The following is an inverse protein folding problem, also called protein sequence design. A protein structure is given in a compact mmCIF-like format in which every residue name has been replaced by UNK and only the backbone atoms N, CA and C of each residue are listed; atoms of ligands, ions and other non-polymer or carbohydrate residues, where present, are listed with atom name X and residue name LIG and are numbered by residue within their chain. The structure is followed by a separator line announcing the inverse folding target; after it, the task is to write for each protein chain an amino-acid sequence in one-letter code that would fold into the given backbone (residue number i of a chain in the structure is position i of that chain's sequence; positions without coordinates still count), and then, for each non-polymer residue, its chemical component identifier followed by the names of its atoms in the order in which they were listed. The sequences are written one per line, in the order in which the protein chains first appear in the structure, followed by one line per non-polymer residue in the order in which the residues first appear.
data_IF_363376967919
#
_entry.id   IF_363376967919
#
_cell.length_a   1.000
_cell.length_b   1.000
_cell.length_c   1.000
_cell.angle_alpha   90.00
_cell.angle_beta   90.00
_cell.angle_gamma   90.00
#
_symmetry.space_group_name_H-M   'P 1'
#
loop_
_entity.id
_entity.type
_entity.pdbx_description
1 polymer ?
#
# COMPACT_ATOMS: atom_id res chain seq x y z
N UNK A 1 -19.70 -1.20 29.49
CA UNK A 1 -19.20 0.43 28.44
C UNK A 1 -18.20 0.20 27.21
N UNK A 2 -17.36 -0.04 27.79
CA UNK A 2 -16.30 -0.15 26.57
C UNK A 2 -16.94 -1.20 25.30
N UNK A 3 -16.98 -2.51 25.73
CA UNK A 3 -17.34 -3.54 24.90
C UNK A 3 -18.71 -3.03 24.43
N UNK A 4 -19.44 -2.44 24.87
CA UNK A 4 -20.97 -1.86 24.25
C UNK A 4 -20.93 -1.06 23.19
N UNK A 5 -19.60 -0.14 23.66
CA UNK A 5 -18.91 0.62 22.50
C UNK A 5 -18.40 0.35 21.55
N UNK A 6 -17.36 -1.14 21.44
CA UNK A 6 -16.96 -1.50 20.05
C UNK A 6 -18.08 -2.45 19.67
N UNK A 7 -19.14 -2.66 20.58
CA UNK A 7 -20.16 -3.59 19.78
C UNK A 7 -20.92 -2.75 19.19
N UNK A 8 -20.94 -1.71 19.21
CA UNK A 8 -22.26 -0.28 18.79
C UNK A 8 -21.23 0.15 17.56
N UNK A 9 -19.97 0.03 17.80
CA UNK A 9 -19.19 1.01 16.58
C UNK A 9 -19.37 -0.05 15.32
N UNK A 10 -18.73 -1.66 15.50
CA UNK A 10 -18.58 -2.95 14.93
C UNK A 10 -20.34 -3.40 14.05
N UNK A 11 -20.87 -3.33 14.57
CA UNK A 11 -22.39 -3.63 14.48
C UNK A 11 -23.20 -2.46 14.04
N UNK A 12 -22.86 -1.03 14.20
CA UNK A 12 -23.41 -0.12 13.37
C UNK A 12 -24.59 0.55 14.57
N UNK A 13 -24.89 0.71 15.65
CA UNK A 13 -26.18 0.97 16.60
C UNK A 13 -25.19 2.44 16.60
N UNK A 14 -26.00 3.23 15.89
CA UNK A 14 -26.04 4.31 15.97
C UNK A 14 -26.41 4.87 16.69
N UNK A 15 -28.00 4.61 17.70
CA UNK A 15 -28.69 5.06 18.39
C UNK A 15 -28.34 5.11 20.07
N UNK A 16 -27.38 3.66 20.21
CA UNK A 16 -26.33 3.39 21.44
C UNK A 16 -25.55 4.39 21.23
N UNK A 17 -25.00 4.82 19.95
CA UNK A 17 -23.63 6.17 20.02
C UNK A 17 -24.20 7.36 20.27
N UNK A 18 -25.51 8.08 19.74
CA UNK A 18 -26.13 9.51 20.30
C UNK A 18 -25.95 9.24 21.96
N UNK A 19 -27.31 7.72 22.48
CA UNK A 19 -27.58 8.31 23.50
C UNK A 19 -26.15 7.88 24.61
N UNK A 20 -25.23 8.01 24.23
CA UNK A 20 -23.83 7.89 24.83
C UNK A 20 -23.42 9.14 24.92
N UNK A 21 -23.49 9.63 23.79
CA UNK A 21 -22.94 11.23 23.75
C UNK A 21 -23.71 12.44 24.49
N UNK A 22 -25.08 11.99 24.28
CA UNK A 22 -26.43 12.77 24.73
C UNK A 22 -26.21 12.93 26.31
N UNK A 23 -25.62 12.02 26.80
CA UNK A 23 -25.26 11.54 27.93
C UNK A 23 -23.99 12.21 28.84
N UNK A 24 -23.48 13.34 27.68
CA UNK A 24 -22.34 13.73 28.58
C UNK A 24 -20.80 13.29 28.13
N UNK A 25 -20.81 11.77 27.61
CA UNK A 25 -19.68 10.87 27.32
C UNK A 25 -19.18 11.65 26.57
N UNK A 26 -17.78 11.00 25.71
CA UNK A 26 -17.16 11.47 24.83
C UNK A 26 -15.92 10.36 24.08
N UNK A 27 -15.76 10.20 23.03
CA UNK A 27 -14.63 9.37 22.76
C UNK A 27 -13.26 9.40 22.75
N UNK A 28 -12.56 10.62 23.75
CA UNK A 28 -11.05 10.78 24.05
C UNK A 28 -10.87 9.82 25.14
N UNK A 29 -9.20 9.87 24.67
CA UNK A 29 -8.49 8.94 26.02
C UNK A 29 -9.16 7.59 25.73
N UNK A 30 -9.50 7.19 25.23
CA UNK A 30 -10.22 5.84 25.02
C UNK A 30 -9.53 5.00 24.14
N UNK A 31 -9.28 3.41 24.44
CA UNK A 31 -8.99 1.85 24.03
C UNK A 31 -9.99 1.27 24.11
N UNK A 32 -10.35 1.18 23.08
CA UNK A 32 -11.15 -0.16 22.90
C UNK A 32 -10.69 -1.48 22.16
N UNK A 33 -11.79 -2.75 22.43
CA UNK A 33 -11.18 -3.67 21.75
C UNK A 33 -11.84 -4.14 20.71
N UNK A 34 -10.96 -4.38 19.37
CA UNK A 34 -11.06 -4.65 18.55
C UNK A 34 -11.56 -6.49 18.29
N UNK A 35 -11.98 -6.56 16.98
CA UNK A 35 -12.41 -8.27 16.89
C UNK A 35 -10.87 -9.41 16.86
N UNK A 36 -9.86 -9.03 16.75
CA UNK A 36 -8.43 -9.69 16.95
C UNK A 36 -7.59 -9.16 18.54
N UNK A 37 -8.48 -8.92 19.52
CA UNK A 37 -7.83 -8.98 20.74
C UNK A 37 -6.90 -7.33 20.69
N UNK A 38 -6.44 -6.71 19.88
CA UNK A 38 -5.53 -5.54 20.14
C UNK A 38 -6.47 -4.47 20.34
N UNK A 39 -5.94 -3.21 21.22
CA UNK A 39 -6.49 -2.15 21.61
C UNK A 39 -6.54 -0.95 20.26
N UNK A 40 -7.82 -0.48 20.10
CA UNK A 40 -7.96 0.21 19.07
C UNK A 40 -8.65 1.93 19.34
N UNK A 41 -8.29 2.99 18.99
CA UNK A 41 -8.99 4.56 19.56
C UNK A 41 -10.36 4.39 18.83
N UNK A 42 -11.32 4.99 19.47
CA UNK A 42 -13.06 4.56 18.16
C UNK A 42 -12.72 5.13 17.37
N UNK A 43 -11.85 6.14 16.79
CA UNK A 43 -12.18 6.58 15.72
C UNK A 43 -10.98 5.57 14.83
N UNK A 44 -10.53 5.08 14.77
CA UNK A 44 -9.50 3.73 14.38
C UNK A 44 -10.54 3.30 13.46
N UNK A 45 -11.46 2.38 14.94
CA UNK A 45 -12.44 1.08 14.92
C UNK A 45 -13.39 1.45 14.01
N UNK A 46 -14.05 2.72 14.30
CA UNK A 46 -14.77 3.41 13.36
C UNK A 46 -14.82 3.11 11.72
N UNK A 47 -13.49 3.83 11.77
CA UNK A 47 -12.79 3.77 10.04
C UNK A 47 -12.50 2.16 9.55
N UNK A 48 -11.75 1.33 10.21
CA UNK A 48 -11.47 0.10 10.09
C UNK A 48 -13.24 -0.63 9.97
N UNK A 49 -14.04 -0.94 10.54
CA UNK A 49 -15.45 -1.34 10.82
C UNK A 49 -16.14 -1.43 9.30
N UNK A 50 -16.02 -0.08 8.56
CA UNK A 50 -16.42 -0.13 7.26
C UNK A 50 -15.75 -1.64 6.57
N UNK A 51 -14.50 -1.82 6.58
CA UNK A 51 -13.99 -2.54 5.87
C UNK A 51 -13.90 -4.28 6.13
N UNK A 52 -13.83 -4.65 7.57
CA UNK A 52 -13.70 -5.35 8.00
C UNK A 52 -14.71 -6.30 9.01
N UNK A 53 -16.16 -5.57 8.64
CA UNK A 53 -17.36 -5.86 9.56
C UNK A 53 -18.34 -5.25 9.35
N UNK A 54 -19.57 -4.91 9.92
CA UNK A 54 -20.85 -4.02 9.64
C UNK A 54 -20.47 -2.92 9.93
N UNK A 55 -19.74 -2.23 9.98
CA UNK A 55 -19.52 -0.52 10.13
C UNK A 55 -20.01 0.04 9.04
N UNK A 56 -20.57 1.29 9.26
CA UNK A 56 -21.09 1.97 7.91
C UNK A 56 -20.75 3.97 8.28
N UNK A 57 -20.48 4.06 6.97
CA UNK A 57 -20.31 5.61 7.05
C UNK A 57 -20.73 6.41 7.60
N UNK A 58 -21.95 6.23 8.01
CA UNK A 58 -23.05 6.65 9.10
C UNK A 58 -22.27 6.67 10.44
N UNK A 59 -21.54 5.83 10.70
CA UNK A 59 -21.36 5.64 12.64
C UNK A 59 -20.08 6.07 11.94
N UNK A 60 -19.26 5.63 11.00
CA UNK A 60 -17.86 6.72 10.77
C UNK A 60 -17.99 8.23 11.23
N UNK A 61 -18.55 8.47 10.16
CA UNK A 61 -19.10 9.94 10.18
C UNK A 61 -19.41 10.64 11.68
N UNK A 62 -20.40 9.79 12.44
CA UNK A 62 -20.75 10.31 13.97
C UNK A 62 -19.68 9.60 14.79
N UNK A 63 -18.51 9.26 14.60
CA UNK A 63 -17.77 8.99 15.45
C UNK A 63 -16.53 10.41 15.63
N UNK A 64 -16.39 10.18 14.23
CA UNK A 64 -15.19 11.57 13.65
C UNK A 64 -15.78 12.55 13.87
N UNK A 65 -16.85 13.01 13.90
CA UNK A 65 -17.41 14.31 14.37
C UNK A 65 -17.63 14.37 15.78
N UNK A 66 -17.89 13.54 16.62
CA UNK A 66 -17.02 13.61 18.30
C UNK A 66 -16.25 13.27 18.52
N UNK A 67 -15.05 13.23 17.89
CA UNK A 67 -13.79 12.91 18.06
C UNK A 67 -12.74 14.31 18.12
N UNK A 68 -11.68 14.64 19.16
CA UNK A 68 -11.16 15.34 19.31
C UNK A 68 -10.31 15.80 18.08
N UNK A 69 -10.09 16.99 17.82
CA UNK A 69 -8.92 17.40 16.64
C UNK A 69 -7.32 16.25 16.76
N UNK A 70 -6.95 16.09 17.94
CA UNK A 70 -6.12 15.89 18.25
C UNK A 70 -5.99 14.37 17.32
N UNK A 71 -7.09 13.55 17.93
CA UNK A 71 -7.57 12.15 17.43
C UNK A 71 -7.42 11.88 16.09
N UNK A 72 -8.07 13.04 15.20
CA UNK A 72 -8.30 13.02 13.99
C UNK A 72 -7.04 13.71 13.18
N UNK A 73 -6.09 14.33 13.89
CA UNK A 73 -4.64 15.06 13.22
C UNK A 73 -3.92 13.52 13.55
N UNK A 74 -4.01 12.79 14.69
CA UNK A 74 -2.98 11.59 14.82
C UNK A 74 -3.69 10.38 13.91
N UNK A 75 -5.06 10.29 13.22
CA UNK A 75 -5.12 9.34 12.44
C UNK A 75 -5.15 9.72 11.00
N UNK A 76 -5.03 10.81 10.75
CA UNK A 76 -4.64 11.53 9.36
C UNK A 76 -3.13 11.07 9.14
N UNK A 77 -2.37 10.86 10.18
CA UNK A 77 -0.94 11.25 10.08
C UNK A 77 -0.33 9.60 9.76
N UNK A 78 -0.95 8.73 11.09
CA UNK A 78 -1.17 6.96 10.36
C UNK A 78 -1.79 6.75 9.85
N UNK A 79 -2.91 6.86 8.62
CA UNK A 79 -3.25 6.54 7.53
C UNK A 79 -2.56 7.16 6.61
N UNK A 80 -2.02 8.44 6.30
CA UNK A 80 -0.91 8.57 5.66
C UNK A 80 0.70 7.82 5.75
N UNK A 81 1.19 7.06 6.18
CA UNK A 81 2.38 6.41 6.23
C UNK A 81 2.50 5.50 5.39
N UNK A 82 1.15 4.54 4.71
CA UNK A 82 1.45 3.36 4.28
C UNK A 82 0.43 3.39 3.32
N UNK A 83 0.72 2.82 1.94
CA UNK A 83 -0.28 2.90 0.79
C UNK A 83 -1.72 1.83 1.20
N UNK A 84 -1.60 1.14 2.10
CA UNK A 84 -2.50 -0.34 2.52
C UNK A 84 -3.56 0.36 3.46
N UNK A 85 -3.54 2.20 3.76
CA UNK A 85 -4.49 2.78 3.97
C UNK A 85 -5.35 3.80 3.35
N UNK A 86 -5.18 3.54 1.84
CA UNK A 86 -5.62 4.71 0.81
C UNK A 86 -7.30 4.48 1.12
N UNK A 87 -7.52 3.29 1.43
CA UNK A 87 -9.44 3.43 1.18
C UNK A 87 -9.49 3.83 2.73
N UNK A 88 -9.24 3.36 3.85
CA UNK A 88 -9.08 3.86 5.43
C UNK A 88 -9.02 5.50 5.37
N UNK A 89 -7.90 6.39 4.25
CA UNK A 89 -8.00 7.63 4.63
C UNK A 89 -9.28 7.96 3.99
N UNK A 90 -9.60 7.75 3.12
CA UNK A 90 -10.55 8.01 1.57
C UNK A 90 -11.77 8.00 2.57
N UNK A 91 -11.97 7.18 3.80
CA UNK A 91 -13.29 7.12 4.22
C UNK A 91 -12.94 8.14 5.26
N UNK A 92 -12.06 8.43 6.14
CA UNK A 92 -11.57 9.75 7.09
C UNK A 92 -11.73 10.65 6.66
N UNK A 93 -11.50 11.25 5.02
CA UNK A 93 -11.38 12.21 4.92
C UNK A 93 -13.16 12.75 4.07
N UNK A 94 -14.11 11.31 3.59
CA UNK A 94 -15.27 11.13 3.28
C UNK A 94 -15.92 12.31 4.09
N UNK A 95 -15.67 12.33 5.71
CA UNK A 95 -16.28 12.63 6.68
C UNK A 95 -16.05 14.33 7.57
N UNK A 96 -15.97 15.00 6.33
CA UNK A 96 -15.73 16.69 6.53
C UNK A 96 -14.33 17.16 6.93
N UNK A 97 -13.57 16.03 7.23
CA UNK A 97 -12.18 16.60 8.35
C UNK A 97 -11.24 17.95 7.53
N UNK A 98 -11.02 18.57 8.71
CA UNK A 98 -9.69 19.18 8.10
C UNK A 98 -8.63 18.75 7.92
N UNK A 99 -8.13 18.59 6.38
CA UNK A 99 -6.68 17.60 6.19
C UNK A 99 -5.41 18.19 6.78
N UNK A 100 -5.10 19.43 6.50
CA UNK A 100 -4.00 20.06 7.43
C UNK A 100 -4.08 20.00 8.53
N UNK A 101 -4.53 19.45 9.40
CA UNK A 101 -4.23 19.37 10.61
C UNK A 101 -2.76 18.41 11.46
N UNK A 102 -2.04 19.02 12.01
CA UNK A 102 -0.61 19.02 12.51
C UNK A 102 -0.66 17.92 13.64
N UNK A 103 -0.15 16.39 13.06
CA UNK A 103 0.50 15.23 14.49
C UNK A 103 1.67 15.40 13.97
N UNK A 104 2.37 15.57 15.69
CA UNK A 104 3.79 16.05 15.87
C UNK A 104 4.69 17.25 15.01
N UNK A 105 4.17 18.41 14.56
CA UNK A 105 4.03 19.35 13.80
C UNK A 105 4.48 19.04 12.25
N UNK A 106 4.03 18.10 11.34
CA UNK A 106 3.57 17.14 10.58
C UNK A 106 2.58 17.45 9.81
N UNK A 107 2.10 17.88 8.44
CA UNK A 107 0.58 17.53 8.07
C UNK A 107 0.85 15.80 7.39
N UNK A 108 -0.55 15.26 7.05
CA UNK A 108 -0.36 13.93 6.54
C UNK A 108 0.12 14.06 5.11
N UNK A 109 0.11 15.03 4.50
CA UNK A 109 0.85 15.45 2.70
C UNK A 109 2.22 15.35 2.71
N UNK A 110 2.45 15.79 3.71
CA UNK A 110 4.53 15.67 4.63
C UNK A 110 4.68 14.55 4.63
N UNK A 111 3.58 13.71 5.60
CA UNK A 111 4.03 12.34 5.92
C UNK A 111 3.54 11.12 4.65
N UNK A 112 2.59 11.52 3.68
CA UNK A 112 2.91 10.98 2.42
C UNK A 112 3.93 11.08 1.62
N UNK A 113 4.14 12.33 1.15
CA UNK A 113 5.27 12.47 0.08
C UNK A 113 6.70 12.41 0.95
N UNK A 114 6.96 11.99 2.00
CA UNK A 114 8.33 11.96 2.53
C UNK A 114 8.72 9.94 2.55
N UNK A 115 7.07 9.75 2.32
CA UNK A 115 7.24 8.25 2.39
C UNK A 115 7.08 7.78 1.02
N UNK A 116 6.94 8.52 -0.21
CA UNK A 116 6.92 8.02 -1.21
C UNK A 116 5.37 7.40 -1.71
N UNK A 117 4.54 8.25 -1.43
CA UNK A 117 2.92 7.23 -1.72
C UNK A 117 2.33 8.14 -2.25
N UNK A 118 2.84 7.82 -3.48
CA UNK A 118 1.99 9.35 -5.02
C UNK A 118 0.85 9.12 -4.51
N UNK A 119 -0.05 7.64 -4.40
CA UNK A 119 -1.68 7.89 -4.73
C UNK A 119 -2.11 8.45 -3.16
N UNK A 120 -1.17 8.36 -2.20
CA UNK A 120 -2.36 8.84 -1.07
C UNK A 120 -1.60 10.38 -0.94
N UNK A 121 -0.49 11.09 -1.56
CA UNK A 121 -0.42 12.46 -2.01
C UNK A 121 -1.65 13.04 -3.02
N UNK A 122 -1.42 12.49 -3.78
CA UNK A 122 -2.95 12.71 -4.81
C UNK A 122 -4.29 12.41 -3.91
N UNK A 123 -4.73 11.65 -3.26
CA UNK A 123 -5.77 11.51 -2.28
C UNK A 123 -5.76 12.66 -1.27
N UNK A 124 -4.51 13.15 -0.93
CA UNK A 124 -4.67 14.07 0.25
C UNK A 124 -5.21 15.59 -0.48
N UNK A 125 -4.75 16.15 -1.95
CA UNK A 125 -4.62 17.00 -2.71
C UNK A 125 -5.94 16.90 -2.93
N UNK A 126 -6.71 16.10 -3.77
CA UNK A 126 -8.05 16.16 -3.91
C UNK A 126 -9.09 16.42 -2.53
N UNK A 127 -8.87 15.90 -1.08
CA UNK A 127 -9.66 16.70 -0.34
C UNK A 127 -9.09 18.06 0.07
N UNK A 128 -8.01 18.66 -0.88
CA UNK A 128 -7.96 20.34 -0.64
C UNK A 128 -7.23 20.57 0.33
N UNK A 129 -5.69 19.09 0.79
CA UNK A 129 -4.52 19.41 1.47
C UNK A 129 -3.49 20.50 0.51
N UNK A 130 -3.09 22.14 1.62
CA UNK A 130 -2.09 22.75 1.24
C UNK A 130 -0.88 22.06 0.99
N UNK A 131 -0.02 22.18 -0.73
CA UNK A 131 1.04 21.91 -0.24
C UNK A 131 1.92 22.93 -0.02
N UNK A 132 1.78 23.65 0.99
CA UNK A 132 2.62 25.30 1.24
C UNK A 132 2.29 25.13 2.90
N UNK A 133 1.44 24.10 2.95
CA UNK A 133 1.09 23.78 4.55
C UNK A 133 2.28 23.63 5.42
N UNK A 134 2.83 24.83 6.26
CA UNK A 134 4.10 24.36 6.72
C UNK A 134 4.03 24.07 7.95
N UNK A 135 5.43 22.95 8.24
CA UNK A 135 5.44 22.24 9.26
C UNK A 135 7.16 21.78 10.19
N UNK A 136 7.18 20.88 10.58
CA UNK A 136 8.64 20.71 11.14
C UNK A 136 9.50 20.39 10.11
N UNK A 137 9.11 20.20 8.44
CA UNK A 137 10.48 19.54 7.50
C UNK A 137 10.00 20.87 6.17
N UNK A 138 9.06 21.67 6.61
CA UNK A 138 9.10 22.81 5.83
C UNK A 138 7.81 22.62 5.37
N UNK A 139 7.59 22.90 3.99
CA UNK A 139 6.27 22.14 3.53
C UNK A 139 6.33 20.82 2.30
N UNK A 140 5.13 20.40 2.09
CA UNK A 140 5.48 19.24 1.40
C UNK A 140 5.70 19.45 0.12
N UNK A 141 5.45 20.71 -0.98
CA UNK A 141 6.31 20.86 -1.95
C UNK A 141 7.76 21.02 -1.86
N UNK A 142 8.50 21.41 -0.94
CA UNK A 142 9.75 21.53 -0.65
C UNK A 142 10.85 19.74 -0.22
N UNK A 143 9.70 19.19 0.33
CA UNK A 143 10.16 17.82 0.48
C UNK A 143 10.53 17.11 -0.69
N UNK A 144 9.00 17.65 -1.86
CA UNK A 144 8.65 17.18 -2.92
C UNK A 144 9.80 17.25 -3.92
N UNK A 145 9.99 18.99 -3.73
CA UNK A 145 11.50 19.39 -4.45
C UNK A 145 12.90 18.69 -4.48
N UNK A 146 12.73 18.24 -3.17
CA UNK A 146 13.87 17.14 -2.85
C UNK A 146 14.03 16.16 -3.67
N UNK A 147 12.83 15.40 -3.80
CA UNK A 147 13.00 14.09 -4.23
C UNK A 147 12.81 14.09 -5.83
N UNK A 148 14.17 13.98 -5.75
CA UNK A 148 15.14 14.49 -7.68
C UNK A 148 14.50 13.53 -8.26
N UNK A 149 14.88 11.71 -7.98
CA UNK A 149 13.86 10.95 -8.76
C UNK A 149 12.78 10.51 -9.42
N UNK A 150 12.08 11.28 -8.51
CA UNK A 150 10.79 11.47 -8.66
C UNK A 150 9.62 12.67 -9.22
N UNK A 151 10.04 13.47 -9.90
CA UNK A 151 9.47 14.78 -9.77
C UNK A 151 8.09 14.81 -9.92
N UNK A 152 7.24 13.68 -10.31
CA UNK A 152 5.76 13.66 -10.18
C UNK A 152 5.33 14.46 -9.07
N UNK A 153 5.77 14.16 -7.97
CA UNK A 153 5.39 14.40 -6.56
C UNK A 153 5.05 16.50 -7.02
N UNK A 154 6.09 16.97 -7.08
CA UNK A 154 6.42 18.28 -7.71
C UNK A 154 5.25 18.60 -8.07
N UNK A 155 5.80 18.08 -9.21
CA UNK A 155 4.70 18.72 -10.84
C UNK A 155 3.17 17.94 -10.45
N UNK A 156 2.64 17.54 -9.67
CA UNK A 156 1.57 17.07 -9.61
C UNK A 156 0.94 18.56 -8.01
N UNK A 157 1.77 18.34 -7.28
CA UNK A 157 1.36 19.63 -6.54
C UNK A 157 1.06 20.98 -6.88
N UNK A 158 2.22 21.11 -8.23
CA UNK A 158 2.11 22.50 -8.59
C UNK A 158 0.65 22.59 -9.86
N UNK A 159 0.41 21.40 -10.10
CA UNK A 159 -0.89 21.08 -11.30
C UNK A 159 -2.25 21.73 -10.44
N UNK A 160 -2.18 20.81 -9.02
CA UNK A 160 -3.65 21.46 -8.05
C UNK A 160 -3.42 22.79 -7.63
N UNK A 161 -2.36 23.36 -7.38
CA UNK A 161 -2.06 24.64 -7.08
C UNK A 161 -2.42 25.81 -8.10
N UNK A 162 -2.15 25.43 -9.29
CA UNK A 162 -2.51 26.11 -10.68
C UNK A 162 -4.27 25.87 -11.01
N UNK A 163 -5.28 25.09 -10.10
CA UNK A 163 -6.09 24.80 -10.57
C UNK A 163 -6.20 24.00 -11.12
N UNK A 164 -5.41 23.36 -11.90
CA UNK A 164 -5.52 22.13 -12.80
C UNK A 164 -5.17 20.97 -12.54
N UNK A 165 -5.77 20.29 -11.60
CA UNK A 165 -5.62 19.25 -10.42
C UNK A 165 -4.93 18.21 -11.88
N UNK A 166 -4.08 17.33 -11.98
CA UNK A 166 -3.62 16.03 -12.45
C UNK A 166 -3.83 15.10 -10.98
N UNK A 167 -3.85 13.77 -12.36
CA UNK A 167 -3.32 12.80 -11.48
C UNK A 167 -2.00 12.18 -11.80
N UNK A 168 -1.59 10.96 -10.94
CA UNK A 168 -0.35 10.24 -11.20
C UNK A 168 -0.40 9.60 -12.63
N UNK A 169 -1.34 9.22 -12.90
CA UNK A 169 -1.08 8.54 -14.45
C UNK A 169 -0.83 9.79 -15.62
N UNK A 170 -1.60 11.27 -15.40
CA UNK A 170 -1.50 11.69 -16.64
C UNK A 170 0.45 12.30 -16.33
N UNK A 171 1.08 11.83 -15.89
CA UNK A 171 2.25 12.10 -15.34
C UNK A 171 3.39 10.51 -15.98
N UNK A 172 2.43 9.40 -16.57
CA UNK A 172 3.05 8.54 -17.30
C UNK A 172 3.64 8.55 -18.31
N UNK A 173 4.84 8.78 -18.66
CA UNK A 173 5.39 8.25 -20.15
C UNK A 173 5.11 6.79 -20.39
N UNK A 174 4.07 6.66 -21.58
CA UNK A 174 3.94 5.42 -22.01
C UNK A 174 4.93 4.61 -22.65
N UNK A 175 5.74 5.53 -23.86
CA UNK A 175 7.03 4.77 -24.30
C UNK A 175 7.67 3.96 -23.36
N UNK A 176 8.16 4.50 -22.74
CA UNK A 176 9.36 4.11 -21.38
C UNK A 176 8.56 2.83 -20.41
N UNK A 177 7.16 2.86 -19.99
CA UNK A 177 6.28 2.12 -19.68
C UNK A 177 6.71 0.57 -20.73
N UNK A 178 6.44 0.82 -21.82
CA UNK A 178 6.26 -0.42 -22.94
C UNK A 178 7.97 -0.59 -23.82
N UNK A 179 8.87 -0.14 -23.45
CA UNK A 179 10.60 -0.57 -23.30
C UNK A 179 10.94 -1.16 -22.21
N UNK A 180 10.64 -0.67 -21.08
CA UNK A 180 10.60 -1.70 -19.34
C UNK A 180 9.98 -2.43 -19.52
N UNK A 181 8.73 -2.74 -20.22
CA UNK A 181 7.95 -3.91 -20.34
C UNK A 181 8.22 -5.14 -20.92
N UNK A 182 8.63 -4.89 -22.58
CA UNK A 182 9.56 -5.59 -23.39
C UNK A 182 10.93 -6.07 -22.51
N UNK A 183 11.88 -5.08 -21.82
CA UNK A 183 12.74 -6.20 -21.31
C UNK A 183 12.72 -6.90 -20.12
N UNK A 184 11.53 -6.69 -19.17
CA UNK A 184 11.05 -7.13 -18.52
C UNK A 184 10.53 -8.81 -18.93
N UNK A 185 9.82 -8.79 -19.77
CA UNK A 185 9.05 -10.10 -20.52
C UNK A 185 10.40 -10.65 -21.19
N UNK A 186 11.27 -9.73 -21.56
CA UNK A 186 12.87 -10.62 -22.27
C UNK A 186 13.48 -11.40 -20.90
N UNK A 187 13.62 -10.39 -20.25
CA UNK A 187 14.44 -11.26 -18.34
C UNK A 187 13.48 -12.34 -18.22
N UNK A 188 12.17 -11.57 -17.67
CA UNK A 188 11.38 -13.27 -17.18
C UNK A 188 11.81 -15.05 -17.83
N UNK A 189 11.60 -14.47 -19.55
CA UNK A 189 11.75 -15.67 -20.53
C UNK A 189 13.24 -15.90 -19.97
N UNK A 190 14.48 -15.11 -20.03
CA UNK A 190 15.77 -16.13 -19.92
C UNK A 190 15.75 -16.38 -18.50
N UNK A 191 15.31 -15.84 -17.36
CA UNK A 191 15.16 -16.24 -16.12
C UNK A 191 14.74 -17.92 -16.66
N UNK A 192 12.88 -17.90 -16.81
CA UNK A 192 12.56 -19.15 -17.17
C UNK A 192 13.73 -20.28 -17.61
N UNK A 193 14.52 -20.16 -18.61
CA UNK A 193 14.96 -21.05 -19.34
C UNK A 193 16.46 -21.43 -18.32
N UNK A 194 17.00 -20.62 -17.47
CA UNK A 194 18.18 -21.06 -17.09
C UNK A 194 17.90 -21.19 -15.82
N UNK A 195 16.19 -21.67 -15.31
CA UNK A 195 15.93 -22.11 -13.73
C UNK A 195 14.96 -23.43 -14.02
N UNK A 196 14.80 -24.02 -14.96
CA UNK A 196 14.03 -25.00 -15.14
C UNK A 196 13.91 -26.18 -14.16
N UNK A 197 15.11 -26.31 -13.21
CA UNK A 197 14.97 -27.16 -11.86
C UNK A 197 14.00 -26.29 -10.89
N UNK A 198 13.21 -25.28 -11.37
CA UNK A 198 12.55 -24.14 -10.31
C UNK A 198 11.31 -24.21 -10.32
N UNK A 199 10.35 -24.63 -9.70
CA UNK A 199 8.89 -24.10 -10.00
C UNK A 199 8.32 -22.46 -9.13
N UNK A 200 7.93 -21.92 -9.60
CA UNK A 200 7.60 -20.01 -8.76
C UNK A 200 6.43 -20.16 -8.71
N UNK A 201 6.16 -20.10 -7.53
CA UNK A 201 5.31 -19.51 -6.84
C UNK A 201 4.31 -17.98 -7.83
N UNK A 202 5.47 -16.80 -7.60
CA UNK A 202 5.17 -15.18 -7.64
C UNK A 202 6.51 -15.19 -8.21
N UNK A 203 6.35 -13.75 -9.01
CA UNK A 203 6.91 -13.11 -9.70
C UNK A 203 6.42 -11.76 -9.19
N UNK A 204 7.29 -11.12 -8.73
CA UNK A 204 6.83 -9.93 -8.47
C UNK A 204 7.74 -8.76 -8.71
N UNK A 205 7.61 -7.13 -8.70
CA UNK A 205 8.03 -6.13 -9.00
C UNK A 205 8.23 -5.27 -7.52
N UNK A 206 9.86 -5.68 -6.85
CA UNK A 206 10.27 -4.76 -5.68
C UNK A 206 11.23 -3.63 -5.69
N UNK A 207 10.23 -2.10 -5.72
CA UNK A 207 10.42 -1.17 -6.20
C UNK A 207 10.60 -0.89 -8.00
N UNK A 208 11.66 -0.88 -8.65
CA UNK A 208 12.17 -1.18 -10.14
C UNK A 208 12.20 -2.57 -10.18
N UNK A 209 12.49 -3.47 -9.67
CA UNK A 209 13.22 -4.55 -9.71
C UNK A 209 12.56 -5.67 -9.72
N UNK A 210 12.72 -6.53 -10.68
CA UNK A 210 11.97 -8.29 -10.66
C UNK A 210 12.93 -8.94 -9.92
N UNK A 211 11.85 -9.65 -8.40
CA UNK A 211 12.04 -10.38 -7.89
C UNK A 211 11.22 -12.05 -8.18
N UNK A 212 11.45 -13.00 -8.11
CA UNK A 212 10.71 -14.39 -8.13
C UNK A 212 10.57 -15.29 -6.53
N UNK A 213 9.69 -15.94 -5.87
CA UNK A 213 9.98 -16.69 -5.50
C UNK A 213 9.46 -18.19 -5.93
N UNK A 214 10.11 -19.37 -5.37
CA UNK A 214 10.46 -20.80 -6.05
C UNK A 214 10.25 -22.02 -5.04
N UNK A 215 9.09 -22.92 -5.23
CA UNK A 215 9.21 -23.44 -4.25
C UNK A 215 10.18 -24.00 -3.54
N UNK A 216 11.63 -24.39 -4.27
CA UNK A 216 12.96 -24.85 -3.80
C UNK A 216 13.38 -23.36 -2.84
N UNK A 217 13.39 -22.60 -3.27
CA UNK A 217 14.28 -21.35 -2.51
C UNK A 217 13.49 -21.24 -1.12
N UNK A 218 12.14 -21.47 -1.51
CA UNK A 218 10.97 -21.18 -0.10
C UNK A 218 11.04 -21.63 0.92
N UNK A 219 11.28 -23.21 0.58
CA UNK A 219 11.61 -24.05 1.37
C UNK A 219 13.25 -24.60 2.26
N UNK A 220 13.98 -24.11 1.39
CA UNK A 220 15.49 -23.81 1.71
C UNK A 220 15.46 -23.11 2.53
N UNK A 221 14.72 -21.55 2.59
CA UNK A 221 14.95 -20.08 4.11
C UNK A 221 13.99 -20.43 4.88
N UNK A 222 12.72 -21.03 4.84
CA UNK A 222 12.17 -21.83 5.61
C UNK A 222 12.77 -22.72 6.83
N UNK A 223 13.18 -23.52 6.36
CA UNK A 223 14.10 -24.72 6.97
C UNK A 223 14.95 -24.07 7.64
N UNK A 224 15.62 -22.46 7.27
CA UNK A 224 16.63 -22.04 7.78
C UNK A 224 16.14 -21.11 9.36
N UNK A 225 15.12 -20.51 8.84
CA UNK A 225 14.14 -19.84 9.91
C UNK A 225 13.52 -20.42 11.61
N UNK A 226 13.42 -22.27 10.61
CA UNK A 226 12.90 -23.37 11.94
C UNK A 226 14.14 -23.31 12.20
N UNK A 227 15.35 -23.64 12.39
CA UNK A 227 16.70 -24.32 12.58
C UNK A 227 17.34 -23.10 13.54
N UNK A 228 16.70 -22.12 13.62
CA UNK A 228 17.91 -20.54 14.20
C UNK A 228 17.55 -21.14 15.77
N UNK A 229 18.14 -21.52 16.79
CA UNK A 229 18.49 -22.16 18.02
C UNK A 229 17.56 -21.11 18.70
N UNK A 230 15.82 -21.83 19.85
CA UNK A 230 15.63 -20.95 20.67
C UNK A 230 16.65 -19.99 22.11
N UNK A 231 17.59 -20.63 22.17
CA UNK A 231 18.29 -20.10 23.10
C UNK A 231 19.75 -19.07 22.78
N UNK A 232 19.40 -18.67 21.70
CA UNK A 232 20.21 -17.59 21.11
C UNK A 232 19.06 -16.41 21.44
N UNK A 233 19.36 -15.81 22.87
CA UNK A 233 18.87 -14.39 23.71
C UNK A 233 18.72 -13.03 22.66
N UNK A 234 17.69 -12.98 22.09
CA UNK A 234 17.31 -11.71 21.62
C UNK A 234 15.67 -11.98 21.51
N UNK A 235 14.98 -11.43 22.76
CA UNK A 235 13.66 -10.96 22.30
C UNK A 235 12.76 -11.37 21.60
N UNK A 236 12.24 -12.13 21.05
CA UNK A 236 11.40 -12.80 20.35
C UNK A 236 10.08 -13.51 21.86
N UNK A 237 9.77 -12.85 22.21
CA UNK A 237 8.62 -13.67 23.04
C UNK A 237 8.00 -14.81 22.21
N UNK A 238 8.06 -15.69 23.17
CA UNK A 238 7.31 -17.09 22.94
C UNK A 238 6.25 -17.50 22.54
N UNK A 239 5.56 -18.33 21.52
CA UNK A 239 4.52 -18.78 20.84
C UNK A 239 3.43 -18.24 20.08
N UNK A 240 4.56 -17.59 18.70
CA UNK A 240 4.21 -17.34 17.47
C UNK A 240 4.43 -19.41 17.06
N UNK A 241 3.86 -20.10 17.08
CA UNK A 241 4.01 -21.69 16.50
C UNK A 241 3.78 -20.72 15.13
N UNK A 242 4.59 -20.99 13.96
CA UNK A 242 4.07 -20.86 13.12
C UNK A 242 2.93 -21.53 11.89
N UNK A 243 1.84 -20.51 12.39
CA UNK A 243 0.40 -21.00 11.88
C UNK A 243 0.65 -21.74 10.14
N UNK A 244 0.64 -22.63 9.98
CA UNK A 244 0.35 -23.21 8.68
C UNK A 244 -0.24 -22.07 7.60
N UNK A 245 -1.58 -21.14 8.31
CA UNK A 245 -1.85 -20.42 7.14
C UNK A 245 -1.15 -19.01 7.13
N UNK A 246 -0.03 -18.73 8.28
CA UNK A 246 0.75 -17.70 8.05
C UNK A 246 1.90 -18.19 7.10
N UNK A 247 2.47 -19.32 7.05
CA UNK A 247 3.32 -19.91 6.76
C UNK A 247 2.89 -20.06 4.68
N UNK A 248 2.16 -20.30 4.58
CA UNK A 248 1.02 -20.15 3.37
C UNK A 248 0.97 -18.81 2.76
N UNK A 249 1.11 -17.83 3.39
CA UNK A 249 1.39 -16.54 2.75
C UNK A 249 2.56 -16.44 2.74
N UNK A 250 3.88 -16.76 3.33
CA UNK A 250 5.00 -16.13 3.08
C UNK A 250 5.32 -16.89 1.72
N UNK A 251 4.81 -17.75 0.94
CA UNK A 251 5.52 -18.24 -0.33
C UNK A 251 5.01 -16.97 -1.35
N UNK A 252 4.12 -16.20 -0.98
CA UNK A 252 3.68 -15.26 -1.65
C UNK A 252 4.31 -13.67 -1.18
N UNK A 253 5.47 -14.04 -0.97
CA UNK A 253 6.56 -13.14 -0.36
C UNK A 253 7.61 -13.00 -1.06
N UNK A 254 8.19 -11.96 -1.18
CA UNK A 254 9.88 -11.86 -1.81
C UNK A 254 10.76 -10.72 -0.81
N UNK A 255 10.75 -11.39 0.19
CA UNK A 255 11.74 -11.02 1.27
C UNK A 255 12.87 -11.78 1.02
N UNK A 256 13.62 -12.50 1.84
CA UNK A 256 14.55 -13.47 2.00
C UNK A 256 14.33 -14.74 1.05
N UNK A 257 13.42 -14.80 0.92
CA UNK A 257 13.07 -16.02 -0.29
C UNK A 257 13.06 -16.29 -1.96
N UNK A 258 13.29 -14.94 -2.13
CA UNK A 258 13.51 -14.27 -3.12
C UNK A 258 14.83 -14.42 -4.20
N UNK A 259 14.84 -14.80 -5.65
CA UNK A 259 15.83 -14.05 -6.42
C UNK A 259 15.50 -13.14 -6.64
N UNK A 260 16.76 -12.23 -6.64
CA UNK A 260 17.11 -11.02 -6.75
C UNK A 260 17.79 -10.55 -8.01
N UNK A 261 17.12 -9.47 -9.04
CA UNK A 261 17.79 -9.04 -10.02
C UNK A 261 17.53 -9.53 -10.90
N UNK A 262 16.58 -10.02 -11.30
CA UNK A 262 16.27 -11.01 -12.80
C UNK A 262 16.19 -10.02 -13.93
N UNK A 263 15.83 -8.80 -13.67
CA UNK A 263 16.29 -7.91 -14.78
C UNK A 263 17.82 -7.49 -15.22
N UNK A 264 18.44 -8.62 -15.32
CA UNK A 264 20.10 -7.76 -15.68
C UNK A 264 20.37 -8.20 -17.05
N UNK A 265 19.58 -9.15 -17.20
CA UNK A 265 19.28 -9.72 -18.92
C UNK A 265 18.85 -8.06 -20.11
N UNK A 266 19.93 -7.35 -20.40
CA UNK A 266 19.48 -6.37 -21.58
C UNK A 266 19.49 -7.48 -22.57
N UNK A 267 18.36 -7.30 -23.70
CA UNK A 267 18.50 -7.31 -25.10
C UNK A 267 19.57 -6.59 -25.31
N UNK A 268 20.82 -7.58 -25.81
CA UNK A 268 21.96 -7.26 -26.45
C UNK A 268 21.74 -6.43 -28.07
N UNK A 269 21.04 -7.03 -28.51
CA UNK A 269 20.24 -6.52 -30.07
C UNK A 269 19.59 -5.63 -30.17
N UNK A 270 18.40 -5.14 -29.11
CA UNK A 270 17.71 -3.87 -28.83
C UNK A 270 16.38 -3.89 -30.11
N UNK A 271 16.60 -5.36 -30.37
CA UNK A 271 15.62 -5.53 -31.74
C UNK A 271 13.84 -6.57 -31.23
N UNK A 272 14.24 -7.40 -30.36
CA UNK A 272 13.20 -8.21 -29.24
C UNK A 272 12.09 -7.44 -29.30
N UNK A 273 11.05 -6.78 -30.56
CA UNK A 273 9.74 -6.27 -29.49
C UNK A 273 8.62 -6.99 -29.81
N UNK A 274 8.17 -7.12 -28.58
CA UNK A 274 7.38 -8.39 -27.93
C UNK A 274 5.94 -7.87 -28.65
N UNK A 275 4.84 -8.70 -29.80
CA UNK A 275 3.63 -8.38 -29.91
C UNK A 275 2.63 -8.19 -28.40
N UNK A 276 3.32 -6.75 -27.68
CA UNK A 276 2.71 -6.49 -26.52
C UNK A 276 0.76 -6.27 -27.03
N UNK A 277 0.22 -7.44 -26.01
CA UNK A 277 -1.45 -5.99 -25.52
C UNK A 277 -1.06 -5.40 -24.60
N UNK A 278 -1.37 -4.31 -25.49
CA UNK A 278 -1.04 -2.62 -24.76
C UNK A 278 -2.57 -2.12 -24.24
N UNK A 279 -3.64 -2.94 -24.31
CA UNK A 279 -4.94 -2.81 -23.69
C UNK A 279 -5.11 -1.89 -22.47
N UNK A 280 -3.74 -2.32 -21.41
CA UNK A 280 -3.24 -1.90 -19.97
C UNK A 280 -3.23 -0.43 -20.02
N UNK A 281 -2.81 0.25 -21.33
CA UNK A 281 -2.16 1.63 -21.20
C UNK A 281 -3.88 2.29 -21.35
N UNK A 282 -4.92 1.65 -21.74
CA UNK A 282 -6.02 2.90 -22.17
C UNK A 282 -6.34 3.46 -20.93
N UNK A 283 -6.75 4.62 -20.95
CA UNK A 283 -6.65 5.90 -19.66
C UNK A 283 -8.17 5.03 -18.99
N UNK A 284 -8.37 4.86 -17.70
CA UNK A 284 -9.69 4.77 -17.05
C UNK A 284 -10.25 6.00 -16.48
N UNK A 285 -11.64 6.15 -16.01
CA UNK A 285 -12.12 7.47 -15.58
C UNK A 285 -11.62 7.26 -14.15
N UNK A 286 -11.03 8.58 -14.17
CA UNK A 286 -10.35 9.39 -12.46
C UNK A 286 -9.32 8.01 -12.80
N UNK A 287 -8.12 7.68 -13.24
CA UNK A 287 -7.00 7.49 -13.35
C UNK A 287 -5.94 7.29 -12.52
N UNK A 288 -5.64 6.65 -11.17
CA UNK A 288 -4.76 7.08 -10.87
C UNK A 288 -3.28 6.49 -10.87
N UNK A 289 -3.43 5.44 -11.76
CA UNK A 289 -2.08 4.75 -12.14
C UNK A 289 -0.90 5.01 -12.46
N UNK A 290 -0.57 4.68 -10.72
CA UNK A 290 1.63 5.01 -11.56
C UNK A 290 2.03 4.05 -12.86
N UNK A 291 3.12 4.61 -13.35
CA UNK A 291 4.01 3.59 -13.74
C UNK A 291 4.15 2.21 -13.65
N UNK A 292 4.62 2.25 -12.27
CA UNK A 292 4.84 0.79 -11.61
C UNK A 292 3.34 -0.23 -11.99
N UNK A 293 2.11 0.53 -11.59
CA UNK A 293 0.63 0.26 -11.44
C UNK A 293 0.56 -0.60 -13.10
N UNK A 294 1.32 0.11 -13.97
CA UNK A 294 0.87 -0.35 -15.45
C UNK A 294 2.06 -1.29 -15.80
N UNK A 295 3.24 -1.20 -15.23
CA UNK A 295 4.03 -2.34 -15.43
C UNK A 295 3.18 -3.92 -14.80
N UNK A 296 2.64 -3.76 -13.71
CA UNK A 296 2.11 -5.01 -13.21
C UNK A 296 0.94 -5.61 -14.33
N UNK A 297 0.24 -4.63 -14.63
CA UNK A 297 -1.23 -4.63 -15.54
C UNK A 297 -0.31 -5.22 -16.79
N UNK A 298 0.32 -5.07 -17.24
CA UNK A 298 1.37 -5.01 -18.64
C UNK A 298 1.64 -6.38 -18.35
N UNK A 299 2.46 -6.70 -17.32
CA UNK A 299 2.18 -8.16 -17.18
C UNK A 299 1.47 -9.45 -17.07
N UNK A 300 0.16 -9.03 -16.41
CA UNK A 300 -0.32 -9.75 -15.69
C UNK A 300 -1.25 -9.91 -17.64
N UNK A 301 -1.41 -8.79 -18.37
CA UNK A 301 -2.08 -8.74 -19.59
C UNK A 301 -1.05 -9.98 -20.40
N UNK A 302 0.24 -9.70 -20.19
CA UNK A 302 1.18 -10.24 -21.00
C UNK A 302 2.06 -11.45 -20.83
N UNK A 303 0.81 -12.43 -19.70
CA UNK A 303 1.75 -13.57 -18.66
C UNK A 303 2.14 -14.94 -19.54
N UNK A 304 1.68 -15.30 -20.89
CA UNK A 304 1.63 -16.38 -21.45
C UNK A 304 2.87 -16.10 -22.32
N UNK A 305 3.43 -14.60 -22.50
CA UNK A 305 4.85 -14.34 -22.93
C UNK A 305 6.04 -15.43 -22.55
N UNK A 306 6.14 -15.47 -21.38
CA UNK A 306 7.52 -15.90 -20.62
C UNK A 306 6.69 -17.17 -19.65
N UNK A 307 5.71 -17.34 -19.26
CA UNK A 307 5.32 -18.66 -18.61
C UNK A 307 5.54 -19.74 -19.14
N UNK A 308 5.34 -19.68 -20.41
CA UNK A 308 5.65 -20.80 -21.31
C UNK A 308 6.90 -21.47 -21.03
N UNK A 309 8.23 -20.62 -21.04
CA UNK A 309 9.74 -20.33 -20.49
C UNK A 309 9.49 -20.88 -19.01
N UNK A 310 8.44 -21.19 -18.11
CA UNK A 310 9.09 -21.17 -16.41
C UNK A 310 7.78 -22.20 -16.24
N UNK A 311 8.20 -22.67 -15.40
CA UNK A 311 7.64 -23.56 -14.29
C UNK A 311 6.82 -22.66 -13.23
N UNK A 312 5.88 -22.96 -13.52
CA UNK A 312 4.90 -22.05 -12.22
C UNK A 312 3.62 -22.97 -11.53
N UNK A 313 3.79 -22.53 -10.27
CA UNK A 313 2.68 -23.53 -9.47
C UNK A 313 0.81 -22.73 -10.37
N UNK A 314 0.44 -23.75 -10.14
CA UNK A 314 -1.30 -23.63 -10.24
C UNK A 314 -1.99 -22.44 -9.73
N UNK A 315 -1.27 -21.94 -8.30
CA UNK A 315 -1.53 -20.93 -7.64
C UNK A 315 -0.97 -19.32 -7.96
N UNK A 316 -0.04 -19.50 -9.13
CA UNK A 316 1.16 -18.78 -9.53
C UNK A 316 0.46 -16.91 -9.73
N UNK A 317 1.22 -16.15 -8.74
CA UNK A 317 1.29 -14.64 -8.93
C UNK A 317 1.91 -13.97 -9.11
N UNK A 318 1.53 -12.86 -10.37
CA UNK A 318 2.20 -11.47 -10.55
C UNK A 318 1.43 -10.40 -9.57
N UNK A 319 2.72 -10.29 -8.73
CA UNK A 319 2.22 -8.49 -7.42
C UNK A 319 3.71 -7.97 -7.74
N UNK A 320 2.94 -6.49 -6.90
CA UNK A 320 3.97 -5.54 -6.42
C UNK A 320 4.02 -5.73 -5.32
N UNK A 321 5.30 -5.25 -4.37
CA UNK A 321 5.32 -5.23 -2.68
C UNK A 321 5.01 -3.49 -2.46
N UNK A 322 4.07 -3.48 -1.82
CA UNK A 322 3.95 -1.85 -0.96
C UNK A 322 5.57 -1.59 -0.55
N UNK A 323 5.70 -0.47 -0.74
CA UNK A 323 6.87 -0.35 0.40
C UNK A 323 6.38 -0.60 2.10
N UNK A 324 6.48 -1.25 2.68
CA UNK A 324 6.96 -1.54 4.42
C UNK A 324 7.62 -0.82 4.44
N UNK A 325 7.76 0.83 5.05
CA UNK A 325 8.76 1.34 5.44
C UNK A 325 8.86 1.47 7.52
#
# INVERSE_FOLDING_TARGET
MKQELSDAIISGDLEFLKTYIDNGNDFNGMTLSAPGGYGKEPIELAVLSQFDFKGSFEITKFVVNHSSDENISKMLYSFASEDKYLEKMKALLACDVFVDTLCDNRTALQMATGNGNLKMTHLLLTYGANPMADGKYGTALEEAEGISYEPVYEQMMLSFMKGIPKSPFDFVDKDSVIEKLNSWVYSLMCFGKENQDNTFYVVAIDGSQLVANSIEEFKVTLNRYQEVDPDDDDDFDDEDEFDEAAIEKLKFSSGDFSFHKINKEIDPSNELKFDLDLSFLIPQEKDIRTKNDLLIAGLLKNKELFIKEMNVTDDFKIMAYGHTY
#
